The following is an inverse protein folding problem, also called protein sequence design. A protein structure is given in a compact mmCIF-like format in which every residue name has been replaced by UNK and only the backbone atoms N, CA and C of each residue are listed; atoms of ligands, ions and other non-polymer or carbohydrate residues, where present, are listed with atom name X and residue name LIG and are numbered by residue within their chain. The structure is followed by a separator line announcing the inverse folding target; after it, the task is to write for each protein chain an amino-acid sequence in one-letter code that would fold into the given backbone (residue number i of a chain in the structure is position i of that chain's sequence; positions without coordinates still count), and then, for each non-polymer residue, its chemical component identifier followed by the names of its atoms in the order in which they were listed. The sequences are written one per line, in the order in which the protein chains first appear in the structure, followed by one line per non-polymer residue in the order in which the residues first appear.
data_IF_279679621207
#
_entry.id   IF_279679621207
#
_cell.length_a   1.000
_cell.length_b   1.000
_cell.length_c   1.000
_cell.angle_alpha   90.00
_cell.angle_beta   90.00
_cell.angle_gamma   90.00
#
_symmetry.space_group_name_H-M   'P 1'
#
loop_
_entity.id
_entity.type
_entity.pdbx_description
1 polymer ?
#
# COMPACT_ATOMS: atom_id res chain seq x y z
N UNK A 1 1.62 -35.33 46.44
CA UNK A 1 3.34 -34.37 45.61
C UNK A 1 3.14 -34.38 43.96
N UNK A 2 3.75 -32.73 44.21
CA UNK A 2 4.31 -33.00 42.64
C UNK A 2 4.95 -31.16 42.43
N UNK A 3 5.62 -31.43 41.42
CA UNK A 3 6.59 -30.28 41.03
C UNK A 3 5.59 -29.23 40.72
N UNK A 4 5.76 -27.93 40.85
CA UNK A 4 4.44 -26.62 40.22
C UNK A 4 5.29 -26.06 39.48
N UNK A 5 5.25 -25.77 38.68
CA UNK A 5 6.26 -24.02 37.70
C UNK A 5 5.49 -22.83 38.29
N UNK A 6 6.43 -21.84 38.94
CA UNK A 6 5.97 -20.70 38.77
C UNK A 6 6.74 -19.66 38.01
N UNK A 7 6.08 -19.20 37.25
CA UNK A 7 6.62 -18.19 35.88
C UNK A 7 6.34 -16.87 36.05
N UNK A 8 7.66 -15.99 35.68
CA UNK A 8 7.53 -14.88 35.16
C UNK A 8 7.39 -13.97 34.23
N UNK A 9 7.16 -12.92 33.86
CA UNK A 9 7.16 -12.36 32.29
C UNK A 9 7.64 -11.19 32.53
N UNK A 10 8.81 -10.86 31.77
CA UNK A 10 9.38 -9.33 32.17
C UNK A 10 8.75 -8.33 31.53
N UNK A 11 7.84 -8.65 30.26
CA UNK A 11 7.43 -7.52 29.58
C UNK A 11 5.93 -7.69 29.38
N UNK A 12 5.13 -7.53 30.08
CA UNK A 12 3.08 -7.53 29.50
C UNK A 12 2.72 -7.23 28.43
N UNK A 13 3.42 -6.31 27.99
CA UNK A 13 2.76 -5.63 26.50
C UNK A 13 3.17 -6.53 25.42
N UNK A 14 3.87 -7.81 25.31
CA UNK A 14 3.30 -8.66 24.70
C UNK A 14 2.02 -9.54 24.73
N UNK A 15 1.25 -9.52 25.24
CA UNK A 15 0.04 -9.82 25.39
C UNK A 15 -0.03 -10.82 26.79
N UNK A 16 1.02 -11.52 27.07
CA UNK A 16 1.05 -12.73 28.43
C UNK A 16 1.04 -11.91 29.91
N UNK A 17 0.32 -11.93 30.74
CA UNK A 17 0.45 -11.53 32.01
C UNK A 17 1.82 -11.65 32.48
N UNK A 18 2.34 -10.99 33.95
CA UNK A 18 3.88 -10.88 34.32
C UNK A 18 3.76 -12.00 35.27
N UNK A 19 3.19 -12.80 35.23
CA UNK A 19 3.26 -14.23 36.41
C UNK A 19 2.19 -15.27 36.38
N UNK A 20 2.63 -16.51 36.54
CA UNK A 20 1.78 -17.43 36.97
C UNK A 20 2.32 -18.87 37.63
N UNK A 21 0.98 -19.97 37.55
CA UNK A 21 1.64 -20.87 37.79
C UNK A 21 1.58 -21.99 36.82
N UNK A 22 1.83 -23.38 36.42
CA UNK A 22 1.65 -24.13 35.81
C UNK A 22 1.98 -23.83 33.99
N UNK A 23 1.15 -24.42 33.27
CA UNK A 23 1.98 -24.37 32.14
C UNK A 23 1.09 -23.15 31.45
N UNK A 24 1.71 -22.49 30.39
CA UNK A 24 1.62 -20.96 29.77
C UNK A 24 0.25 -21.61 28.76
N UNK A 25 -0.74 -20.99 28.79
CA UNK A 25 -1.72 -21.38 27.43
C UNK A 25 -1.23 -20.76 26.34
N UNK A 26 -1.41 -21.07 25.55
CA UNK A 26 -1.81 -20.05 23.50
C UNK A 26 -2.30 -18.83 24.34
N UNK A 27 -1.63 -17.52 23.97
CA UNK A 27 -2.62 -16.08 24.02
C UNK A 27 -2.33 -15.69 22.85
N UNK A 28 -3.22 -14.29 22.44
CA UNK A 28 -2.96 -13.75 21.62
C UNK A 28 -1.62 -12.22 21.83
N UNK A 29 -0.92 -12.08 20.77
CA UNK A 29 0.17 -11.81 20.96
C UNK A 29 -0.48 -10.01 20.95
N UNK A 30 0.25 -9.07 21.44
CA UNK A 30 0.13 -7.15 21.44
C UNK A 30 1.70 -7.26 20.90
N UNK A 31 1.77 -6.09 20.23
CA UNK A 31 2.52 -5.31 19.63
C UNK A 31 2.27 -3.78 19.06
N UNK A 32 2.15 -2.91 20.11
CA UNK A 32 1.57 -1.14 19.84
C UNK A 32 2.55 -0.72 19.18
N UNK A 33 3.74 -1.02 19.45
CA UNK A 33 5.11 0.10 19.21
C UNK A 33 5.54 -0.27 17.58
N UNK A 34 6.74 0.48 16.81
CA UNK A 34 6.79 0.41 15.59
C UNK A 34 8.19 -0.50 15.42
N UNK A 35 9.12 -1.26 16.77
CA UNK A 35 9.74 -2.22 16.65
C UNK A 35 9.17 -3.52 16.84
N UNK A 36 10.23 -4.71 17.13
CA UNK A 36 9.92 -5.72 17.52
C UNK A 36 10.06 -5.55 19.35
N UNK A 37 9.03 -6.36 19.69
CA UNK A 37 9.17 -6.24 21.53
C UNK A 37 9.53 -7.84 22.01
N UNK A 38 10.13 -7.53 23.33
CA UNK A 38 10.35 -9.07 23.96
C UNK A 38 9.89 -8.93 25.23
N UNK A 39 9.37 -10.03 25.50
CA UNK A 39 9.30 -11.17 26.61
C UNK A 39 10.16 -11.57 27.53
N UNK A 40 10.94 -12.07 28.26
CA UNK A 40 11.92 -13.03 28.93
C UNK A 40 11.29 -13.69 29.98
N UNK A 41 10.99 -14.80 29.63
CA UNK A 41 9.90 -15.81 30.35
C UNK A 41 10.98 -16.53 31.43
N UNK A 42 10.70 -16.50 32.75
CA UNK A 42 11.18 -17.55 33.34
C UNK A 42 10.64 -18.54 34.48
N UNK A 43 10.62 -19.94 34.09
CA UNK A 43 10.33 -21.05 34.92
C UNK A 43 10.97 -21.58 36.18
N UNK A 44 10.28 -21.39 37.20
CA UNK A 44 11.17 -22.00 38.07
C UNK A 44 10.07 -23.01 38.99
N UNK A 45 10.40 -24.50 38.77
CA UNK A 45 9.87 -25.79 39.42
C UNK A 45 10.32 -25.28 41.12
N UNK A 46 9.13 -25.82 41.43
CA UNK A 46 9.21 -25.97 42.86
C UNK A 46 8.49 -27.04 43.02
N UNK A 47 9.03 -28.03 44.03
CA UNK A 47 8.12 -29.34 44.67
C UNK A 47 8.27 -29.05 45.83
N UNK A 48 7.05 -29.76 46.49
CA UNK A 48 6.81 -29.37 47.98
C UNK A 48 6.14 -31.01 48.60
N UNK A 49 6.91 -31.68 48.98
CA UNK A 49 6.42 -32.88 50.24
C UNK A 49 6.83 -32.43 51.67
N UNK A 50 5.57 -32.42 52.55
CA UNK A 50 4.84 -31.99 53.40
C UNK A 50 5.00 -31.05 54.32
N UNK A 51 5.38 -30.05 53.62
CA UNK A 51 4.75 -28.20 53.92
C UNK A 51 6.35 -28.35 53.22
N UNK A 52 7.45 -28.62 52.97
CA UNK A 52 8.97 -28.16 52.70
C UNK A 52 8.71 -28.08 51.26
N UNK A 53 8.91 -26.91 50.51
CA UNK A 53 9.42 -26.37 49.06
C UNK A 53 10.66 -26.38 49.05
N UNK A 54 11.10 -27.54 47.72
CA UNK A 54 12.18 -27.62 47.35
C UNK A 54 12.53 -26.77 46.09
N UNK A 55 13.11 -25.73 45.51
CA UNK A 55 12.69 -24.81 44.29
C UNK A 55 14.20 -25.63 43.77
N UNK A 56 14.08 -25.83 42.81
CA UNK A 56 14.86 -26.22 41.52
C UNK A 56 15.44 -24.85 40.68
N UNK A 57 16.28 -25.25 39.65
CA UNK A 57 17.25 -24.33 38.59
C UNK A 57 16.07 -23.64 37.97
N UNK A 58 15.86 -22.25 37.69
CA UNK A 58 15.18 -21.66 36.83
C UNK A 58 15.84 -21.63 35.12
N UNK A 59 14.57 -22.11 34.08
CA UNK A 59 15.15 -21.84 33.08
C UNK A 59 14.43 -20.40 32.07
N UNK A 60 14.88 -20.15 31.22
CA UNK A 60 14.41 -18.32 30.45
C UNK A 60 14.20 -18.75 29.05
N UNK A 61 13.51 -18.42 28.24
CA UNK A 61 13.05 -18.52 27.25
C UNK A 61 12.67 -16.89 26.90
N UNK A 62 12.91 -16.48 25.28
CA UNK A 62 12.61 -14.89 25.58
C UNK A 62 10.95 -15.49 24.40
N UNK A 63 9.79 -14.37 24.32
CA UNK A 63 8.97 -14.43 23.19
C UNK A 63 9.13 -13.20 22.68
N UNK A 64 9.49 -13.17 21.33
CA UNK A 64 9.44 -11.66 20.40
C UNK A 64 8.44 -11.77 19.65
N UNK A 65 7.66 -10.62 19.84
CA UNK A 65 6.46 -10.31 18.81
C UNK A 65 6.95 -8.74 17.99
N UNK A 66 6.81 -9.30 16.99
CA UNK A 66 7.12 -8.14 15.63
C UNK A 66 5.81 -7.26 15.41
N UNK A 67 5.85 -6.23 14.81
CA UNK A 67 5.07 -4.72 15.19
C UNK A 67 4.15 -5.04 13.74
N UNK A 68 3.04 -4.89 13.48
CA UNK A 68 2.27 -4.75 12.42
C UNK A 68 2.80 -3.51 11.54
N UNK A 69 2.97 -3.84 10.54
CA UNK A 69 3.08 -2.58 9.70
C UNK A 69 1.90 -1.77 8.66
N UNK A 70 2.17 -0.61 8.45
CA UNK A 70 1.16 0.12 8.06
C UNK A 70 1.90 0.86 6.77
N UNK A 71 0.88 1.40 5.83
CA UNK A 71 1.29 2.29 4.55
C UNK A 71 -0.04 3.36 4.32
N UNK A 72 0.97 4.55 4.46
CA UNK A 72 -0.16 5.80 4.24
C UNK A 72 -0.70 5.80 3.56
N UNK A 73 -2.27 6.78 3.30
CA UNK A 73 -2.75 6.85 1.97
C UNK A 73 -1.86 7.64 0.92
N UNK A 74 -1.61 7.40 -0.40
CA UNK A 74 -1.29 7.83 -1.24
C UNK A 74 -2.61 8.35 -2.36
N UNK A 75 -2.08 9.54 -2.84
CA UNK A 75 -3.21 10.55 -3.99
C UNK A 75 -3.08 9.58 -5.61
N UNK A 76 -4.22 9.57 -5.89
CA UNK A 76 -4.77 9.38 -7.11
C UNK A 76 -4.16 10.57 -8.02
N UNK A 77 -3.79 9.41 -9.33
CA UNK A 77 -3.12 10.68 -10.77
C UNK A 77 -3.90 10.98 -11.31
N UNK A 78 -4.11 11.89 -12.45
CA UNK A 78 -4.74 11.76 -13.81
C UNK A 78 -3.92 12.58 -14.55
N UNK A 79 -3.43 12.13 -15.81
CA UNK A 79 -2.59 12.35 -16.57
C UNK A 79 -2.79 12.07 -18.16
N UNK A 80 -2.51 12.99 -18.70
CA UNK A 80 -2.97 12.95 -20.61
C UNK A 80 -1.51 11.75 -20.91
N UNK A 81 -2.55 10.91 -21.70
CA UNK A 81 -1.13 10.11 -22.78
C UNK A 81 -0.12 10.15 -23.00
N UNK A 82 0.97 9.62 -22.56
CA UNK A 82 2.68 10.80 -23.02
C UNK A 82 3.45 11.75 -21.90
N UNK A 83 2.16 12.13 -20.88
CA UNK A 83 2.89 12.64 -19.25
C UNK A 83 3.13 11.53 -18.85
N UNK A 84 4.42 12.12 -17.89
CA UNK A 84 4.87 11.26 -16.92
C UNK A 84 4.18 11.61 -15.66
N UNK A 85 3.87 10.61 -14.68
CA UNK A 85 3.32 10.36 -13.09
C UNK A 85 4.10 11.05 -12.48
N UNK A 86 3.80 11.56 -11.16
CA UNK A 86 4.88 11.21 -10.13
C UNK A 86 5.43 10.22 -9.19
N UNK A 87 6.65 10.22 -8.88
CA UNK A 87 7.00 9.33 -7.90
C UNK A 87 6.08 8.87 -7.02
N UNK A 88 5.77 7.68 -6.60
CA UNK A 88 5.18 6.88 -5.37
C UNK A 88 6.57 6.58 -3.97
N UNK A 89 6.40 7.52 -3.07
CA UNK A 89 7.18 6.78 -2.14
C UNK A 89 6.67 6.48 -1.17
N UNK A 90 6.09 4.88 -0.76
CA UNK A 90 5.56 4.65 0.01
C UNK A 90 5.93 4.86 1.79
N UNK A 91 4.92 5.37 2.20
CA UNK A 91 5.74 5.34 3.92
C UNK A 91 5.21 4.88 4.73
N UNK A 92 5.16 4.49 6.58
CA UNK A 92 4.55 4.15 7.17
C UNK A 92 5.05 3.95 8.47
N UNK A 93 4.18 3.67 9.68
CA UNK A 93 4.70 3.53 10.73
C UNK A 93 6.23 2.52 11.54
N UNK A 94 6.06 1.67 10.78
CA UNK A 94 7.19 0.84 11.69
C UNK A 94 8.70 0.41 10.54
N UNK A 95 9.56 1.32 10.94
CA UNK A 95 11.39 0.99 9.97
C UNK A 95 11.34 -0.36 9.45
N UNK A 96 12.23 0.23 8.35
CA UNK A 96 12.73 -1.07 7.33
C UNK A 96 11.03 -2.31 7.19
N UNK A 97 10.00 -1.80 7.12
CA UNK A 97 8.69 -1.97 5.92
C UNK A 97 9.24 -2.12 4.76
N UNK A 98 9.15 -3.68 3.69
CA UNK A 98 9.03 -3.41 2.44
C UNK A 98 8.10 -3.25 1.72
N UNK A 99 7.80 -2.31 0.61
CA UNK A 99 6.18 -2.26 0.40
C UNK A 99 6.12 -3.09 -1.14
N UNK A 100 5.36 -3.77 -1.17
CA UNK A 100 5.10 -4.10 -2.36
C UNK A 100 3.91 -3.97 -3.03
N UNK A 101 4.07 -3.81 -4.62
CA UNK A 101 2.66 -3.24 -4.99
C UNK A 101 2.53 -4.07 -6.21
N UNK A 102 1.31 -3.80 -6.40
CA UNK A 102 0.33 -4.55 -7.95
C UNK A 102 -0.09 -3.22 -8.55
N UNK A 103 -0.18 -3.67 -9.97
CA UNK A 103 -0.93 -2.91 -10.75
C UNK A 103 -2.12 -3.80 -11.43
N UNK A 104 -3.55 -3.11 -11.71
CA UNK A 104 -4.36 -4.01 -12.11
C UNK A 104 -4.39 -3.96 -13.79
N UNK A 105 -3.92 -2.80 -14.38
CA UNK A 105 -3.70 -2.79 -15.42
C UNK A 105 -2.26 -1.62 -16.09
N UNK A 106 -1.78 -3.08 -16.85
CA UNK A 106 -0.16 -2.36 -17.38
C UNK A 106 -0.13 -1.92 -18.40
N UNK A 107 -1.90 -1.39 -19.54
CA UNK A 107 -1.65 -0.50 -20.51
C UNK A 107 -1.66 0.93 -20.43
N UNK A 108 -1.44 1.20 -18.71
CA UNK A 108 -1.07 2.76 -19.05
C UNK A 108 0.52 2.58 -18.90
N UNK A 109 1.25 1.95 -19.04
CA UNK A 109 2.57 2.24 -19.14
C UNK A 109 3.23 1.46 -17.97
N UNK A 110 2.66 1.13 -16.97
CA UNK A 110 2.89 0.81 -15.61
C UNK A 110 3.14 -1.09 -15.69
N UNK A 111 4.22 -1.25 -15.07
CA UNK A 111 4.41 -2.81 -14.73
C UNK A 111 3.07 -3.12 -14.14
N UNK A 112 3.06 -4.61 -13.71
CA UNK A 112 2.70 -5.02 -13.27
C UNK A 112 2.43 -5.63 -11.73
N UNK A 113 3.76 -5.47 -11.28
CA UNK A 113 4.08 -5.32 -9.94
C UNK A 113 5.64 -4.59 -9.42
N UNK A 114 5.83 -4.72 -8.29
CA UNK A 114 6.91 -3.99 -7.83
C UNK A 114 7.65 -4.04 -6.42
N UNK A 115 8.41 -3.76 -6.07
CA UNK A 115 9.07 -3.67 -4.55
C UNK A 115 9.56 -1.60 -4.52
N UNK A 116 9.55 -1.31 -3.73
CA UNK A 116 9.73 0.18 -2.58
C UNK A 116 8.74 1.01 -3.34
N UNK A 117 9.58 2.15 -4.04
CA UNK A 117 8.95 3.36 -4.59
C UNK A 117 8.46 2.89 -6.10
N UNK A 118 7.00 3.21 -6.38
CA UNK A 118 6.78 3.17 -7.96
C UNK A 118 7.44 4.61 -8.68
N UNK A 119 8.16 4.59 -9.51
CA UNK A 119 8.73 5.06 -10.23
C UNK A 119 7.83 6.06 -11.07
N UNK A 120 8.61 7.32 -11.85
CA UNK A 120 7.83 8.08 -12.54
C UNK A 120 8.13 7.05 -13.99
N UNK A 121 7.00 7.26 -14.57
CA UNK A 121 6.36 6.00 -15.58
C UNK A 121 5.91 7.13 -17.13
N UNK A 122 6.23 7.23 -18.25
CA UNK A 122 5.26 7.84 -19.12
C UNK A 122 4.32 7.10 -19.50
N UNK A 123 3.16 7.44 -19.72
CA UNK A 123 2.13 7.18 -19.46
C UNK A 123 1.52 6.93 -20.95
N UNK A 124 1.07 5.56 -21.33
CA UNK A 124 0.20 5.05 -22.38
C UNK A 124 -1.44 4.94 -22.49
N UNK A 125 -1.64 4.79 -23.71
CA UNK A 125 -3.59 4.97 -23.56
C UNK A 125 -3.62 4.69 -25.34
N UNK A 126 -3.85 3.62 -25.95
CA UNK A 126 -4.02 3.26 -27.42
C UNK A 126 -5.35 3.52 -27.58
N UNK A 127 -6.21 3.64 -26.90
CA UNK A 127 -7.40 4.08 -27.12
C UNK A 127 -8.03 5.37 -27.30
N UNK A 128 -9.58 5.71 -27.41
CA UNK A 128 -10.51 7.26 -27.61
C UNK A 128 -11.08 7.24 -25.95
N UNK A 129 -10.64 6.15 -25.01
CA UNK A 129 -11.15 6.92 -23.68
C UNK A 129 -10.29 6.60 -22.62
N UNK A 130 -10.64 7.22 -21.27
CA UNK A 130 -9.74 7.37 -20.22
C UNK A 130 -9.28 5.94 -19.88
N UNK A 131 -8.29 5.15 -19.61
CA UNK A 131 -8.05 3.78 -19.07
C UNK A 131 -7.39 4.37 -17.76
N UNK A 132 -7.64 3.01 -16.60
CA UNK A 132 -7.37 3.39 -15.58
C UNK A 132 -6.51 1.86 -14.55
N UNK A 133 -5.55 2.22 -13.87
CA UNK A 133 -5.16 0.97 -13.07
C UNK A 133 -5.42 1.55 -11.54
N UNK A 134 -6.09 0.50 -10.72
CA UNK A 134 -5.59 0.59 -9.23
C UNK A 134 -4.92 0.07 -8.97
N UNK A 135 -3.65 0.90 -8.40
CA UNK A 135 -2.49 0.24 -7.50
C UNK A 135 -2.74 -0.02 -6.54
N UNK A 136 -2.30 -1.64 -6.05
CA UNK A 136 -2.68 -2.01 -4.40
C UNK A 136 -0.80 -2.13 -3.90
N UNK A 137 -1.26 -1.21 -2.82
CA UNK A 137 0.29 -1.32 -1.61
C UNK A 137 0.19 -2.16 -0.95
N UNK A 138 1.20 -3.25 -0.42
CA UNK A 138 0.99 -4.13 0.75
C UNK A 138 2.43 -3.72 1.59
N UNK A 139 2.00 -3.74 2.92
CA UNK A 139 3.02 -2.91 3.99
C UNK A 139 3.77 -5.05 4.02
N UNK A 140 5.07 -5.21 4.17
CA UNK A 140 5.57 -6.22 5.26
C UNK A 140 6.34 -5.81 6.07
N UNK A 141 6.64 -6.28 6.95
CA UNK A 141 8.12 -6.18 7.73
C UNK A 141 8.49 -7.47 8.18
N UNK A 142 9.59 -7.99 8.39
CA UNK A 142 10.21 -9.40 8.14
C UNK A 142 11.69 -9.26 9.33
N UNK A 143 11.59 -9.81 10.39
CA UNK A 143 12.45 -10.12 11.47
C UNK A 143 12.94 -11.51 11.42
N UNK A 144 14.46 -11.77 11.08
CA UNK A 144 14.30 -13.37 11.17
C UNK A 144 13.76 -13.99 9.79
N UNK A 145 13.13 -14.94 10.28
CA UNK A 145 12.42 -16.06 9.38
C UNK A 145 10.60 -15.61 9.43
N UNK A 146 10.49 -14.72 10.32
CA UNK A 146 8.90 -14.25 10.56
C UNK A 146 8.61 -13.06 10.06
N UNK A 147 7.37 -13.06 8.97
CA UNK A 147 7.13 -12.03 7.71
C UNK A 147 5.80 -11.57 8.77
N UNK A 148 5.48 -10.25 9.22
CA UNK A 148 4.40 -9.89 9.02
C UNK A 148 3.81 -9.17 8.09
N UNK A 149 2.54 -8.77 7.70
CA UNK A 149 1.65 -8.09 6.55
C UNK A 149 0.76 -7.32 7.50
N UNK A 150 0.89 -6.32 6.99
CA UNK A 150 -0.33 -4.91 7.19
C UNK A 150 -1.30 -4.85 6.27
N UNK A 151 -2.30 -4.22 6.51
CA UNK A 151 -3.11 -4.07 5.82
C UNK A 151 -2.89 -3.16 4.53
N UNK A 152 -3.26 -3.57 3.12
CA UNK A 152 -3.09 -2.88 1.82
C UNK A 152 -3.44 -1.51 1.84
N UNK A 153 -3.30 -0.60 0.99
CA UNK A 153 -3.79 0.45 0.96
C UNK A 153 -4.38 0.43 -1.19
N UNK A 154 -5.27 0.84 -1.61
CA UNK A 154 -5.24 1.28 -2.97
C UNK A 154 -5.26 2.99 -3.41
N UNK A 155 -4.57 3.09 -4.82
CA UNK A 155 -4.76 4.47 -5.35
C UNK A 155 -4.52 4.27 -6.64
N UNK A 156 -5.59 5.19 -7.57
CA UNK A 156 -5.91 5.11 -9.11
C UNK A 156 -5.28 5.91 -9.84
N UNK A 157 -4.73 5.57 -10.95
CA UNK A 157 -3.84 6.39 -12.11
C UNK A 157 -4.78 6.41 -13.35
N UNK A 158 -5.29 7.27 -13.50
CA UNK A 158 -5.80 7.49 -14.86
C UNK A 158 -5.33 8.04 -15.99
N UNK A 159 -5.41 7.50 -17.07
CA UNK A 159 -4.45 7.73 -18.30
C UNK A 159 -5.95 8.60 -19.29
N UNK A 160 -6.07 10.02 -19.38
CA UNK A 160 -6.45 10.70 -20.42
C UNK A 160 -6.04 10.26 -22.04
N UNK A 161 -7.09 9.95 -23.24
CA UNK A 161 -6.43 10.07 -24.35
C UNK A 161 -6.27 11.27 -24.67
N UNK A 162 -5.57 11.79 -25.59
CA UNK A 162 -5.38 12.97 -26.63
C UNK A 162 -6.45 13.09 -27.30
N UNK A 163 -7.19 14.24 -27.10
CA UNK A 163 -8.07 14.62 -28.75
C UNK A 163 -7.92 14.53 -29.63
N UNK A 164 -8.48 14.89 -30.65
CA UNK A 164 -8.06 15.17 -32.07
C UNK A 164 -9.35 15.60 -33.01
N UNK A 165 -8.62 16.74 -33.77
CA UNK A 165 -9.50 17.30 -35.10
C UNK A 165 -9.68 16.59 -36.20
N UNK A 166 -10.81 16.53 -36.87
CA UNK A 166 -10.66 16.34 -38.08
C UNK A 166 -11.07 17.29 -38.96
N UNK A 167 -9.86 16.84 -40.17
CA UNK A 167 -10.24 17.96 -41.32
C UNK A 167 -11.44 18.66 -41.29
N UNK A 168 -11.58 19.90 -41.80
CA UNK A 168 -12.64 20.61 -42.52
C UNK A 168 -12.33 20.92 -44.19
N UNK A 169 -13.28 21.17 -44.76
CA UNK A 169 -13.20 21.83 -46.43
C UNK A 169 -12.72 22.97 -46.15
N UNK A 170 -11.74 23.46 -47.19
CA UNK A 170 -12.03 25.23 -47.43
C UNK A 170 -13.23 25.73 -47.98
N UNK A 171 -13.62 26.29 -47.94
CA UNK A 171 -15.03 27.32 -48.24
C UNK A 171 -14.12 28.68 -49.35
N UNK A 172 -14.99 28.47 -50.72
CA UNK A 172 -14.72 30.23 -51.81
C UNK A 172 -15.94 30.18 -52.14
N UNK A 173 -16.56 31.70 -51.73
CA UNK A 173 -17.60 31.57 -51.57
C UNK A 173 -17.91 33.31 -52.05
N UNK A 174 -18.04 33.88 -52.97
CA UNK A 174 -18.39 35.15 -53.11
C UNK A 174 -19.41 36.37 -51.92
N UNK A 175 -18.68 37.57 -52.15
CA UNK A 175 -19.49 38.53 -51.04
C UNK A 175 -20.80 38.42 -51.14
N UNK A 176 -21.19 38.75 -49.95
CA UNK A 176 -22.73 38.93 -50.05
C UNK A 176 -23.65 36.78 -49.59
N UNK A 177 -22.63 35.81 -49.91
CA UNK A 177 -23.76 34.07 -50.13
C UNK A 177 -23.04 34.23 -48.68
N UNK A 178 -23.80 32.93 -48.58
CA UNK A 178 -23.69 32.15 -47.02
C UNK A 178 -22.88 30.98 -47.25
N UNK A 179 -21.96 30.93 -46.08
CA UNK A 179 -21.21 29.65 -45.79
C UNK A 179 -22.22 28.70 -45.63
N UNK A 180 -21.41 27.73 -45.52
CA UNK A 180 -21.75 26.49 -45.06
C UNK A 180 -21.68 26.40 -43.52
N UNK A 181 -22.12 25.41 -42.54
CA UNK A 181 -21.60 25.55 -41.31
C UNK A 181 -21.09 24.49 -41.35
N UNK A 182 -19.67 24.69 -40.26
CA UNK A 182 -18.44 23.55 -39.60
C UNK A 182 -18.94 23.12 -38.59
N UNK A 183 -19.34 21.72 -38.49
CA UNK A 183 -18.92 20.83 -37.42
C UNK A 183 -17.74 20.13 -36.94
N UNK A 184 -17.13 20.25 -36.09
CA UNK A 184 -15.82 19.80 -35.53
C UNK A 184 -16.10 18.45 -35.27
N UNK A 185 -15.80 17.39 -35.33
CA UNK A 185 -15.19 16.28 -34.84
C UNK A 185 -14.43 15.26 -34.61
N UNK A 186 -13.98 13.94 -33.74
CA UNK A 186 -12.63 13.90 -33.44
C UNK A 186 -12.87 12.49 -32.90
N UNK A 187 -11.61 11.93 -32.80
CA UNK A 187 -11.42 10.90 -31.84
C UNK A 187 -12.20 10.44 -30.73
N UNK A 188 -12.38 11.57 -29.63
CA UNK A 188 -12.36 11.27 -27.96
C UNK A 188 -13.82 11.69 -28.07
N UNK A 189 -14.97 11.21 -27.64
CA UNK A 189 -15.97 11.78 -27.19
C UNK A 189 -15.84 13.32 -25.99
N UNK A 190 -16.75 14.24 -26.44
CA UNK A 190 -17.33 15.06 -25.35
C UNK A 190 -15.84 16.12 -25.49
N UNK A 191 -14.89 16.31 -26.58
CA UNK A 191 -13.87 17.48 -26.83
C UNK A 191 -14.65 18.46 -27.21
N UNK A 192 -14.47 19.50 -26.67
CA UNK A 192 -14.36 20.89 -26.62
C UNK A 192 -13.41 21.53 -27.62
N UNK A 193 -14.04 21.81 -29.08
CA UNK A 193 -12.94 22.66 -29.77
C UNK A 193 -13.42 24.12 -29.76
N UNK A 194 -12.18 24.69 -29.31
CA UNK A 194 -12.07 26.16 -29.73
C UNK A 194 -10.91 26.25 -31.13
N UNK A 195 -11.43 27.70 -31.67
CA UNK A 195 -11.34 28.09 -32.85
C UNK A 195 -11.26 29.51 -32.78
N UNK A 196 -10.09 30.18 -33.55
CA UNK A 196 -10.32 31.71 -33.59
C UNK A 196 -10.00 32.00 -35.38
N UNK A 197 -10.04 32.96 -35.25
CA UNK A 197 -9.84 33.73 -36.98
C UNK A 197 -8.70 35.15 -36.92
N UNK A 198 -8.21 34.54 -38.02
CA UNK A 198 -6.79 35.60 -37.79
C UNK A 198 -7.00 36.72 -38.77
N UNK A 199 -7.98 37.05 -39.34
CA UNK A 199 -8.47 37.71 -39.89
C UNK A 199 -10.08 37.78 -39.32
N UNK A 200 -10.08 39.60 -38.73
CA UNK A 200 -11.33 40.27 -38.30
C UNK A 200 -11.75 41.42 -38.72
N UNK A 201 -11.45 41.93 -40.04
CA UNK A 201 -11.45 43.09 -40.67
C UNK A 201 -12.70 43.22 -41.27
#
# INVERSE_FOLDING_TARGET
AGTVYNWSNTNTAIGLGASGVGNIASFVTTNTTNATISGDITATPVYTNAGLGCTGTPTTFTIAVNPIPTVNAVANQTICVGGSTTVVTPTGFVPGTVYNWTSSNTAIGLAASGTGNIPSFVTTNTGNTPISSTITITPTYTNGSVSCSGAPITFTITVNPIPTVNGVNNQVICNGSTTTGVTFTGNVAGTVYNWSNTNTA
#
